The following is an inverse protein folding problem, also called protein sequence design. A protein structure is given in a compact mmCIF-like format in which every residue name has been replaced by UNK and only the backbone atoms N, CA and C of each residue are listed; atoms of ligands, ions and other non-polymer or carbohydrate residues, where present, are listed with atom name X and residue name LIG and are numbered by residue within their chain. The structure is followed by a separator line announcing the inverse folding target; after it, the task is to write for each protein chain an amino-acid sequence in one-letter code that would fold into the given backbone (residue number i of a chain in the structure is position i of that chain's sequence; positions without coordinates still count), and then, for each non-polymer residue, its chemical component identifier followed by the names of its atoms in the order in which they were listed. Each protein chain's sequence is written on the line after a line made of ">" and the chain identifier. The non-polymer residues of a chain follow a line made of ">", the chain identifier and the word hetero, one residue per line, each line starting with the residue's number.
data_IF_447435680499
#
_entry.id   IF_447435680499
#
_cell.length_a   1.000
_cell.length_b   1.000
_cell.length_c   1.000
_cell.angle_alpha   90.00
_cell.angle_beta   90.00
_cell.angle_gamma   90.00
#
_symmetry.space_group_name_H-M   'P 1'
#
loop_
_entity.id
_entity.type
_entity.pdbx_description
1 polymer ?
#
# COMPACT_ATOMS: atom_id res chain seq x y z
N UNK A 1 -4.35 -10.09 18.88
CA UNK A 1 -4.20 -8.64 18.01
C UNK A 1 -3.90 -9.10 16.48
N UNK A 2 -2.85 -10.08 15.95
CA UNK A 2 -2.39 -10.31 14.39
C UNK A 2 -3.85 -11.35 13.94
N UNK A 3 -3.79 -12.19 14.96
CA UNK A 3 -5.21 -13.11 14.52
C UNK A 3 -6.12 -12.60 13.88
N UNK A 4 -6.93 -11.54 14.90
CA UNK A 4 -8.07 -10.94 14.56
C UNK A 4 -8.04 -9.72 13.58
N UNK A 5 -6.84 -8.79 13.47
CA UNK A 5 -6.77 -8.41 12.04
C UNK A 5 -6.87 -9.03 10.92
N UNK A 6 -6.50 -9.94 10.58
CA UNK A 6 -6.63 -10.91 9.70
C UNK A 6 -8.22 -11.74 9.91
N UNK A 7 -8.51 -12.02 10.87
CA UNK A 7 -9.90 -12.45 10.83
C UNK A 7 -11.30 -11.60 10.56
N UNK A 8 -11.20 -10.53 11.08
CA UNK A 8 -12.04 -9.00 10.67
C UNK A 8 -11.88 -8.98 9.24
N UNK A 9 -10.95 -9.31 8.27
CA UNK A 9 -11.01 -8.96 6.58
C UNK A 9 -11.78 -10.59 6.14
N UNK A 10 -11.54 -11.51 6.67
CA UNK A 10 -12.04 -12.91 6.21
C UNK A 10 -13.82 -13.17 6.49
N UNK A 11 -13.82 -12.45 8.18
CA UNK A 11 -15.36 -11.99 8.70
C UNK A 11 -16.42 -11.13 7.88
N UNK A 12 -15.52 -9.73 7.68
CA UNK A 12 -16.74 -8.62 7.03
C UNK A 12 -16.35 -8.46 5.47
N UNK A 13 -15.08 -9.91 4.86
CA UNK A 13 -15.11 -9.40 3.69
C UNK A 13 -15.75 -7.94 2.72
N UNK A 14 -14.58 -7.17 2.83
CA UNK A 14 -14.41 -5.44 2.33
C UNK A 14 -14.22 -5.24 1.29
N UNK A 15 -15.52 -4.87 0.67
CA UNK A 15 -15.46 -4.33 -0.40
C UNK A 15 -14.47 -2.98 -1.07
N UNK A 16 -13.11 -3.28 -1.73
CA UNK A 16 -11.84 -2.38 -2.19
C UNK A 16 -12.12 -2.04 -3.30
N UNK A 17 -12.25 -0.65 -3.38
CA UNK A 17 -12.62 0.31 -4.36
C UNK A 17 -10.86 0.05 -5.03
N UNK A 18 -10.96 -0.28 -6.33
CA UNK A 18 -9.25 -0.52 -7.02
C UNK A 18 -8.96 1.04 -8.19
N UNK A 19 -8.63 2.05 -8.04
CA UNK A 19 -7.93 2.64 -9.17
C UNK A 19 -6.63 2.46 -9.28
N UNK A 20 -6.17 1.53 -10.01
CA UNK A 20 -5.25 0.61 -10.24
C UNK A 20 -4.45 1.17 -11.78
N UNK A 21 -3.01 0.78 -11.57
CA UNK A 21 -2.38 0.65 -12.91
C UNK A 21 -2.85 -0.32 -14.05
N UNK A 22 -2.76 -0.70 -15.26
CA UNK A 22 -2.90 -1.84 -16.32
C UNK A 22 -2.59 -2.84 -15.98
N UNK A 23 -1.34 -2.78 -15.62
CA UNK A 23 -0.22 -3.65 -15.77
C UNK A 23 -0.14 -4.44 -14.80
N UNK A 24 -1.00 -4.66 -13.45
CA UNK A 24 -1.23 -5.07 -12.22
C UNK A 24 -2.71 -5.65 -12.16
N UNK A 25 -3.28 -4.74 -12.54
CA UNK A 25 -4.82 -4.59 -12.55
C UNK A 25 -5.86 -6.25 -11.94
N UNK A 26 -5.35 -7.41 -13.13
CA UNK A 26 -5.59 -8.25 -12.92
C UNK A 26 -5.57 -9.03 -11.43
N UNK A 27 -3.48 -9.21 -11.29
CA UNK A 27 -3.11 -9.21 -9.92
C UNK A 27 -3.23 -8.75 -8.76
N UNK A 28 -3.61 -7.50 -8.83
CA UNK A 28 -4.83 -6.66 -7.84
C UNK A 28 -6.38 -7.25 -7.34
N UNK A 29 -6.62 -7.49 -8.27
CA UNK A 29 -7.89 -8.13 -8.46
C UNK A 29 -8.22 -9.38 -7.62
N UNK A 30 -7.30 -9.94 -8.05
CA UNK A 30 -6.94 -11.53 -7.55
C UNK A 30 -6.47 -11.79 -6.05
N UNK A 31 -5.48 -10.78 -5.91
CA UNK A 31 -5.07 -11.11 -4.27
C UNK A 31 -5.98 -10.41 -3.60
N UNK A 32 -6.99 -9.61 -3.79
CA UNK A 32 -7.76 -8.81 -2.64
C UNK A 32 -8.70 -10.35 -2.86
N UNK A 33 -9.10 -10.78 -3.62
CA UNK A 33 -10.26 -12.26 -3.07
C UNK A 33 -9.17 -13.28 -2.99
N UNK A 34 -8.26 -13.41 -2.79
CA UNK A 34 -7.32 -14.35 -2.13
C UNK A 34 -6.96 -14.45 -0.93
N UNK A 35 -7.46 -13.03 -0.31
CA UNK A 35 -6.98 -12.72 1.54
C UNK A 35 -8.63 -12.63 1.66
N UNK A 36 -9.69 -13.09 0.78
CA UNK A 36 -11.05 -13.45 1.67
C UNK A 36 -12.01 -11.73 1.28
N UNK A 37 -11.54 -10.73 0.44
CA UNK A 37 -12.26 -9.38 0.35
C UNK A 37 -12.76 -9.67 -0.65
N UNK A 38 -13.60 -8.65 -1.75
CA UNK A 38 -13.59 -8.24 -2.77
C UNK A 38 -13.16 -7.01 -3.39
N UNK A 39 -12.59 -6.91 -4.67
CA UNK A 39 -12.34 -6.25 -5.45
C UNK A 39 -13.50 -5.68 -6.13
N UNK A 40 -13.56 -4.46 -6.69
CA UNK A 40 -13.97 -3.59 -7.45
C UNK A 40 -13.23 -2.99 -8.21
N UNK A 41 -12.84 -3.01 -9.75
CA UNK A 41 -11.84 -1.95 -10.25
C UNK A 41 -12.33 -1.09 -11.40
N UNK A 42 -12.86 0.52 -10.91
CA UNK A 42 -13.49 1.01 -11.76
C UNK A 42 -12.32 2.38 -11.95
N UNK A 43 -12.53 3.29 -13.17
CA UNK A 43 -11.79 4.04 -13.12
C UNK A 43 -12.27 5.39 -14.11
N UNK A 44 -13.35 4.90 -14.78
CA UNK A 44 -13.91 5.91 -15.36
C UNK A 44 -14.64 7.36 -14.63
N UNK A 45 -13.87 8.56 -14.77
CA UNK A 45 -14.17 9.86 -14.22
C UNK A 45 -16.12 9.71 -14.06
N UNK A 46 -17.01 9.11 -14.68
CA UNK A 46 -18.33 9.40 -14.96
C UNK A 46 -18.53 8.53 -13.51
N UNK A 47 -18.39 7.24 -13.42
CA UNK A 47 -18.75 6.30 -12.39
C UNK A 47 -18.16 6.32 -10.52
N UNK A 48 -17.03 6.41 -10.86
CA UNK A 48 -16.12 6.32 -10.15
C UNK A 48 -16.38 6.70 -8.32
N UNK A 49 -16.93 7.95 -8.70
CA UNK A 49 -17.99 8.74 -7.53
C UNK A 49 -18.79 7.51 -6.59
N UNK A 50 -19.85 6.64 -7.79
CA UNK A 50 -21.20 6.00 -7.14
C UNK A 50 -20.57 4.54 -6.92
N UNK A 51 -19.12 3.75 -7.34
CA UNK A 51 -18.53 2.78 -7.43
C UNK A 51 -18.25 3.20 -5.72
N UNK A 52 -17.23 4.28 -5.56
CA UNK A 52 -16.71 4.92 -3.84
C UNK A 52 -17.86 4.69 -3.12
N UNK A 53 -19.01 5.06 -3.46
CA UNK A 53 -19.97 4.86 -2.45
C UNK A 53 -20.22 4.15 -1.91
N UNK A 54 -20.36 2.43 -2.43
CA UNK A 54 -20.49 1.48 -2.11
C UNK A 54 -19.50 0.93 -1.48
N UNK A 55 -18.30 1.36 -1.51
CA UNK A 55 -16.95 0.64 -0.86
C UNK A 55 -16.99 0.60 0.11
N UNK A 56 -15.53 -0.01 1.12
CA UNK A 56 -15.34 -0.41 2.14
C UNK A 56 -13.96 0.52 2.46
N UNK A 57 -13.45 0.31 1.23
CA UNK A 57 -12.05 1.24 1.27
C UNK A 57 -11.30 1.81 -0.05
N UNK A 58 -10.60 2.37 -0.25
CA UNK A 58 -10.10 3.18 -1.68
C UNK A 58 -8.38 3.14 -1.90
N UNK A 59 -8.23 1.97 -2.55
CA UNK A 59 -6.71 2.31 -3.17
C UNK A 59 -6.66 3.03 -4.26
N UNK A 60 -5.58 4.06 -4.44
CA UNK A 60 -5.01 4.66 -5.55
C UNK A 60 -3.60 4.61 -5.61
N UNK A 61 -3.86 3.93 -6.71
CA UNK A 61 -2.09 3.77 -7.31
C UNK A 61 -2.14 4.45 -8.66
N UNK A 62 -0.54 5.45 -8.68
CA UNK A 62 -0.34 6.30 -9.49
C UNK A 62 0.85 5.16 -11.10
N UNK A 63 0.96 3.96 -10.95
CA UNK A 63 1.30 3.46 -11.81
C UNK A 63 1.30 4.03 -13.52
N UNK A 64 0.18 3.86 -14.06
CA UNK A 64 -0.30 3.86 -15.20
C UNK A 64 -1.24 5.37 -15.31
N UNK A 65 -0.85 7.13 -14.75
CA UNK A 65 -1.04 8.07 -14.42
C UNK A 65 -1.46 8.68 -15.62
N UNK A 66 -2.99 8.98 -15.98
CA UNK A 66 -3.16 9.96 -16.86
C UNK A 66 -4.33 11.19 -16.21
N UNK A 67 -4.63 11.92 -17.30
CA UNK A 67 -4.99 13.26 -16.24
C UNK A 67 -6.96 12.87 -15.92
N UNK A 68 -7.35 11.67 -17.39
CA UNK A 68 -8.23 11.34 -16.89
C UNK A 68 -8.31 10.39 -15.26
N UNK A 69 -7.37 9.25 -15.32
CA UNK A 69 -7.28 9.11 -14.52
C UNK A 69 -6.76 9.32 -12.69
N UNK A 70 -6.39 10.99 -12.96
CA UNK A 70 -6.12 11.43 -11.84
C UNK A 70 -7.32 12.15 -11.60
N UNK A 71 -8.27 12.82 -12.28
CA UNK A 71 -9.60 13.24 -12.19
C UNK A 71 -10.42 12.16 -11.66
N UNK A 72 -10.61 11.02 -12.32
CA UNK A 72 -11.21 9.82 -11.03
C UNK A 72 -10.35 9.52 -9.69
N UNK A 73 -9.47 9.87 -9.78
CA UNK A 73 -9.09 9.26 -8.03
C UNK A 73 -9.31 10.76 -6.98
N UNK A 74 -9.41 12.22 -7.74
CA UNK A 74 -9.47 13.29 -6.87
C UNK A 74 -10.98 12.93 -6.73
N UNK A 75 -12.17 12.48 -7.50
CA UNK A 75 -13.83 12.34 -7.04
C UNK A 75 -14.21 11.17 -6.23
N UNK A 76 -13.12 9.94 -6.69
CA UNK A 76 -13.23 9.09 -5.49
C UNK A 76 -12.60 9.11 -4.16
N UNK A 77 -11.36 9.73 -4.04
CA UNK A 77 -10.98 10.27 -2.71
C UNK A 77 -11.85 11.10 -2.24
N UNK A 78 -12.46 12.34 -2.69
CA UNK A 78 -13.51 13.10 -1.99
C UNK A 78 -14.52 11.98 -1.60
N UNK A 79 -15.08 11.08 -2.22
CA UNK A 79 -16.65 10.72 -1.68
C UNK A 79 -15.53 9.92 -1.13
N UNK A 80 -14.52 9.14 -0.81
CA UNK A 80 -14.37 7.74 0.61
C UNK A 80 -13.97 8.87 1.69
N UNK A 81 -13.45 10.27 1.61
CA UNK A 81 -13.42 10.91 2.63
C UNK A 81 -14.40 11.52 3.15
N UNK A 82 -16.12 12.08 2.49
CA UNK A 82 -17.10 12.04 3.13
C UNK A 82 -17.54 10.83 3.65
N UNK A 83 -17.40 9.67 3.40
CA UNK A 83 -17.91 8.18 3.64
C UNK A 83 -16.72 8.01 5.35
N UNK A 84 -15.75 8.11 5.45
CA UNK A 84 -15.26 8.26 6.35
C UNK A 84 -14.22 6.61 6.02
N UNK A 85 -14.11 6.55 4.91
CA UNK A 85 -13.57 4.84 4.61
C UNK A 85 -11.94 5.35 4.38
N UNK A 86 -11.20 3.71 4.68
CA UNK A 86 -9.95 4.34 4.50
C UNK A 86 -9.17 4.64 3.10
N UNK A 87 -8.14 5.31 2.75
CA UNK A 87 -7.95 5.55 1.08
C UNK A 87 -5.91 4.96 1.61
N UNK A 88 -5.66 4.37 0.70
CA UNK A 88 -4.19 3.83 0.17
C UNK A 88 -3.85 4.44 -1.00
N UNK A 89 -2.63 5.19 -0.68
CA UNK A 89 -2.32 5.75 -1.77
C UNK A 89 -0.94 4.97 -2.25
N UNK A 90 -0.34 4.42 -3.38
CA UNK A 90 0.60 4.19 -4.02
C UNK A 90 1.24 5.04 -5.11
N UNK A 91 1.76 5.82 -4.83
CA UNK A 91 2.63 6.97 -5.51
C UNK A 91 4.00 6.54 -6.64
N UNK A 92 3.61 5.15 -7.19
CA UNK A 92 4.25 4.58 -7.70
C UNK A 92 5.14 5.42 -8.85
N UNK A 93 6.77 5.77 -9.03
CA UNK A 93 7.22 6.30 -9.93
C UNK A 93 7.64 7.69 -9.27
N UNK A 94 6.63 8.18 -8.42
CA UNK A 94 7.20 9.59 -7.88
C UNK A 94 8.58 10.28 -8.25
N UNK A 95 8.77 11.70 -8.99
CA UNK A 95 9.95 11.84 -9.30
C UNK A 95 10.47 11.34 -10.63
N UNK A 96 9.97 10.79 -11.25
CA UNK A 96 10.34 10.22 -12.78
C UNK A 96 10.25 11.48 -13.80
N UNK A 97 8.96 11.59 -13.94
CA UNK A 97 8.20 13.17 -14.36
C UNK A 97 7.52 13.90 -13.77
N UNK A 98 7.59 15.00 -13.89
CA UNK A 98 7.04 16.29 -13.57
C UNK A 98 5.16 16.32 -13.43
N UNK A 99 4.93 15.57 -14.54
CA UNK A 99 3.22 15.58 -14.23
C UNK A 99 3.31 14.29 -13.10
N UNK A 100 3.69 13.18 -13.30
CA UNK A 100 3.33 12.37 -11.88
C UNK A 100 3.72 12.86 -10.47
N UNK A 101 4.75 14.03 -10.85
CA UNK A 101 4.94 14.26 -8.95
C UNK A 101 4.09 15.62 -8.92
N UNK A 102 3.92 15.99 -10.06
CA UNK A 102 2.52 16.84 -9.67
C UNK A 102 1.15 16.44 -8.94
N UNK A 103 0.61 15.31 -9.71
CA UNK A 103 -0.14 14.39 -9.36
C UNK A 103 -0.53 13.71 -8.35
N UNK A 104 1.00 13.06 -7.84
CA UNK A 104 0.99 12.71 -6.36
C UNK A 104 1.01 13.74 -5.60
N UNK A 105 1.89 14.79 -5.49
CA UNK A 105 1.03 16.21 -4.87
C UNK A 105 -0.09 16.47 -5.03
N UNK A 106 -0.95 16.57 -5.63
CA UNK A 106 -2.45 16.67 -6.11
C UNK A 106 -3.23 16.28 -4.87
N UNK A 107 -2.66 14.65 -5.49
CA UNK A 107 -3.34 14.12 -4.38
C UNK A 107 -3.09 13.77 -3.09
N UNK A 108 -2.06 14.06 -2.47
CA UNK A 108 -1.48 14.10 -1.28
C UNK A 108 -2.37 14.92 -0.71
N UNK A 109 -2.68 16.41 -1.49
CA UNK A 109 -2.54 17.79 -0.43
C UNK A 109 -4.67 17.51 -0.62
N UNK A 110 -5.25 17.20 -1.49
CA UNK A 110 -6.51 17.42 -1.60
C UNK A 110 -7.46 16.16 -1.43
N UNK A 111 -6.91 15.16 -1.47
CA UNK A 111 -7.44 13.90 -0.75
C UNK A 111 -7.16 13.45 0.22
N UNK A 112 -5.57 13.70 0.89
CA UNK A 112 -5.73 13.36 1.91
C UNK A 112 -5.24 12.24 2.65
N UNK A 113 -4.86 10.96 2.00
CA UNK A 113 -5.34 9.39 1.93
C UNK A 113 -4.49 9.27 3.71
N UNK A 114 -5.30 8.26 3.96
CA UNK A 114 -4.97 7.64 5.33
C UNK A 114 -3.23 6.72 5.49
N UNK A 115 -3.38 6.49 4.04
CA UNK A 115 -2.32 5.34 4.16
C UNK A 115 -1.50 5.76 2.36
N UNK A 116 -0.14 5.87 3.13
CA UNK A 116 1.00 6.06 1.58
C UNK A 116 1.48 4.96 1.84
N UNK A 117 1.77 4.09 0.72
CA UNK A 117 2.88 3.05 0.35
C UNK A 117 4.06 3.06 -0.47
N UNK A 118 4.49 3.19 -0.24
CA UNK A 118 5.99 3.67 -1.36
C UNK A 118 7.02 2.45 -1.07
N UNK A 119 8.34 2.45 -2.02
CA UNK A 119 9.11 2.24 -1.42
C UNK A 119 10.41 3.75 -1.46
N UNK A 120 11.55 3.20 -0.57
CA UNK A 120 12.63 4.19 -0.15
C UNK A 120 12.93 5.52 -1.18
N UNK A 121 13.15 4.63 -2.48
CA UNK A 121 13.61 5.93 -3.77
C UNK A 121 11.92 6.97 -4.18
N UNK A 122 11.21 6.05 -3.79
CA UNK A 122 9.70 6.89 -3.67
C UNK A 122 9.39 7.90 -2.48
N UNK A 123 10.28 7.58 -1.25
CA UNK A 123 10.14 8.20 -0.33
C UNK A 123 10.93 9.72 -0.13
N UNK A 124 12.27 9.29 -0.50
CA UNK A 124 13.16 10.11 -0.61
C UNK A 124 12.07 11.16 -1.97
N UNK A 125 11.67 11.15 -2.74
CA UNK A 125 11.22 11.59 -3.85
C UNK A 125 9.72 12.76 -3.63
N UNK A 126 9.17 11.86 -2.71
CA UNK A 126 8.12 13.10 -2.13
C UNK A 126 8.20 14.24 -0.98
N UNK A 127 9.61 13.57 -0.37
CA UNK A 127 10.27 14.44 0.87
C UNK A 127 10.90 15.56 0.52
N UNK A 128 11.77 15.23 -1.23
CA UNK A 128 12.50 16.22 -1.56
C UNK A 128 11.13 17.64 -2.36
N UNK A 129 10.14 17.15 -2.54
CA UNK A 129 8.81 17.90 -3.16
C UNK A 129 8.04 18.57 -2.37
N UNK A 130 8.35 18.29 -1.34
CA UNK A 130 6.69 18.97 0.04
C UNK A 130 7.69 20.31 0.25
N UNK A 131 7.06 21.51 0.12
CA UNK A 131 7.45 22.70 0.56
C UNK A 131 7.66 22.06 2.25
N UNK A 132 8.97 23.10 2.91
CA UNK A 132 9.09 22.79 4.40
C UNK A 132 9.70 22.01 4.81
N UNK A 133 10.27 20.56 4.21
CA UNK A 133 10.70 19.90 4.76
C UNK A 133 12.37 19.76 4.48
N UNK A 134 12.85 20.96 5.08
CA UNK A 134 13.96 21.24 5.27
C UNK A 134 15.33 20.00 5.88
N UNK A 135 16.22 20.17 5.14
CA UNK A 135 17.19 18.56 5.62
C UNK A 135 17.10 17.45 5.20
N UNK A 136 16.23 17.59 3.89
CA UNK A 136 16.26 15.94 3.26
C UNK A 136 17.29 16.08 2.25
N UNK A 137 17.71 17.09 1.87
CA UNK A 137 18.86 16.84 0.18
C UNK A 137 20.25 16.37 1.05
N UNK A 138 20.65 16.60 1.93
CA UNK A 138 21.31 16.17 2.94
C UNK A 138 21.26 14.49 3.64
N UNK A 139 20.28 13.85 3.40
CA UNK A 139 19.56 12.37 3.95
C UNK A 139 19.99 11.36 3.15
N UNK A 140 21.04 10.89 2.89
CA UNK A 140 21.29 9.66 2.24
C UNK A 140 20.45 8.83 2.77
N UNK A 141 19.97 8.06 2.40
CA UNK A 141 19.08 6.70 2.51
C UNK A 141 19.51 5.86 2.41
N UNK A 142 20.57 5.47 3.42
CA UNK A 142 21.44 4.62 3.07
C UNK A 142 21.80 3.25 4.32
N UNK A 143 20.69 3.35 5.45
CA UNK A 143 20.45 2.98 6.77
C UNK A 143 18.69 2.69 6.82
N UNK A 144 18.45 2.04 7.82
CA UNK A 144 17.29 1.65 8.21
C UNK A 144 16.66 2.81 8.65
N UNK A 145 17.35 2.93 9.64
CA UNK A 145 17.34 4.80 10.39
C UNK A 145 16.84 5.59 10.03
N UNK A 146 17.60 6.00 8.98
CA UNK A 146 17.75 6.90 7.95
C UNK A 146 16.21 6.98 7.32
N UNK A 147 15.87 6.08 6.59
CA UNK A 147 14.38 5.36 6.09
C UNK A 147 13.19 5.72 7.38
N UNK A 148 13.58 5.43 8.52
CA UNK A 148 12.38 5.67 9.47
C UNK A 148 12.39 6.71 10.09
N UNK A 149 13.42 7.90 9.91
CA UNK A 149 13.55 8.96 10.31
C UNK A 149 12.88 9.70 9.33
N UNK A 150 12.80 9.45 7.96
CA UNK A 150 12.42 9.92 6.94
C UNK A 150 10.63 9.85 6.72
N UNK A 151 10.44 8.84 7.29
CA UNK A 151 8.94 8.47 6.95
C UNK A 151 8.21 8.43 8.07
N UNK A 152 8.96 9.24 9.43
CA UNK A 152 8.00 9.30 10.63
C UNK A 152 7.79 11.36 10.20
N UNK A 153 8.81 12.07 9.71
CA UNK A 153 8.57 12.95 9.31
C UNK A 153 7.53 13.18 8.32
N UNK A 154 7.57 12.48 6.91
CA UNK A 154 6.48 12.25 6.46
C UNK A 154 5.37 11.86 6.70
N UNK A 155 4.81 11.34 7.57
CA UNK A 155 3.89 10.88 8.21
C UNK A 155 3.20 12.01 8.82
N UNK A 156 4.53 12.54 9.82
CA UNK A 156 3.84 13.83 10.56
C UNK A 156 3.59 14.84 9.41
N UNK A 157 4.17 15.06 8.21
CA UNK A 157 3.65 16.14 7.52
C UNK A 157 2.04 16.12 7.05
N UNK A 158 1.84 14.73 6.62
CA UNK A 158 0.69 14.12 5.59
C UNK A 158 -0.26 13.66 6.71
N UNK A 159 -0.10 13.39 7.87
CA UNK A 159 -0.91 12.86 9.05
C UNK A 159 -1.63 11.49 8.47
N UNK A 160 -1.01 10.61 7.72
CA UNK A 160 -0.70 9.24 7.21
C UNK A 160 -0.13 8.60 7.70
N UNK A 161 -0.53 7.26 7.67
CA UNK A 161 0.48 5.95 7.69
C UNK A 161 1.32 6.09 6.67
N UNK A 162 2.83 6.19 6.97
CA UNK A 162 3.43 5.35 6.00
C UNK A 162 4.62 4.05 6.11
N UNK A 163 4.15 3.41 4.95
CA UNK A 163 4.49 2.13 4.47
C UNK A 163 5.69 2.10 3.79
N UNK A 164 7.06 1.63 4.20
CA UNK A 164 7.80 1.74 3.26
C UNK A 164 8.52 -0.08 2.75
N UNK A 165 8.07 -0.35 1.72
CA UNK A 165 9.00 -1.51 1.46
C UNK A 165 10.35 -1.45 1.39
N UNK A 166 11.24 -2.47 1.68
CA UNK A 166 12.54 -2.46 1.18
C UNK A 166 13.13 -4.18 1.76
N UNK A 167 14.43 -4.21 2.19
CA UNK A 167 15.07 -5.04 2.39
C UNK A 167 14.40 -5.33 3.89
N UNK A 168 13.70 -4.56 4.61
CA UNK A 168 13.02 -4.89 6.18
C UNK A 168 12.00 -3.67 5.69
N UNK A 169 11.25 -3.99 5.79
CA UNK A 169 9.87 -2.56 5.91
C UNK A 169 9.55 -2.34 6.99
N UNK A 170 8.98 -0.67 6.53
CA UNK A 170 8.38 0.21 7.81
C UNK A 170 7.51 0.74 7.41
N UNK A 171 6.92 0.09 8.74
CA UNK A 171 5.30 1.11 8.85
C UNK A 171 5.71 1.53 9.81
N UNK A 172 5.00 3.43 10.18
CA UNK A 172 5.10 4.13 10.74
C UNK A 172 3.90 5.53 10.91
N UNK A 173 3.06 5.43 12.01
CA UNK A 173 1.90 6.93 12.11
C UNK A 173 2.87 7.57 12.54
N UNK A 174 4.09 7.99 12.45
CA UNK A 174 4.75 9.27 13.13
C UNK A 174 5.51 9.31 14.62
N UNK A 175 4.56 8.31 15.34
CA UNK A 175 4.85 8.51 16.91
C UNK A 175 5.48 6.86 16.89
N UNK A 176 4.42 5.88 16.90
CA UNK A 176 4.30 4.37 16.73
C UNK A 176 5.78 3.67 15.37
N UNK A 177 6.25 2.53 15.60
CA UNK A 177 7.69 2.41 14.21
C UNK A 177 6.96 0.34 14.54
N UNK A 178 6.85 0.35 13.09
CA UNK A 178 6.94 -1.38 12.96
C UNK A 178 8.07 -1.88 12.54
N UNK A 179 9.13 -2.42 12.28
CA UNK A 179 9.72 -3.07 11.53
C UNK A 179 9.46 -4.62 11.06
N UNK A 180 9.37 -4.30 9.86
CA UNK A 180 8.67 -5.96 9.12
C UNK A 180 9.81 -6.27 9.18
N UNK A 181 10.64 -8.50 9.22
CA UNK A 181 11.55 -8.70 8.77
C UNK A 181 10.24 -10.30 7.55
N UNK A 182 11.37 -10.21 6.77
CA UNK A 182 10.81 -11.11 5.66
C UNK A 182 10.99 -10.96 4.62
N UNK A 183 9.78 -11.71 3.27
CA UNK A 183 10.24 -11.35 1.96
C UNK A 183 11.14 -12.64 1.51
N UNK A 184 11.22 -12.52 0.05
CA UNK A 184 12.35 -12.98 -0.38
C UNK A 184 12.65 -12.38 -1.47
N UNK A 185 13.80 -12.43 -2.43
CA UNK A 185 14.14 -11.59 -3.14
C UNK A 185 13.27 -11.80 -4.55
N UNK A 186 12.68 -13.07 -5.02
CA UNK A 186 11.75 -13.00 -6.22
C UNK A 186 10.31 -11.95 -6.35
N UNK A 187 10.66 -11.99 -4.92
CA UNK A 187 8.82 -11.27 -4.98
C UNK A 187 9.31 -9.79 -6.00
N UNK A 188 10.66 -9.08 -5.83
CA UNK A 188 11.11 -7.77 -6.76
C UNK A 188 10.65 -8.10 -8.41
N UNK A 189 11.33 -9.95 -8.65
CA UNK A 189 10.73 -10.32 -10.01
C UNK A 189 9.23 -10.10 -10.45
N UNK A 190 7.95 -10.43 -9.27
CA UNK A 190 6.87 -10.42 -9.91
C UNK A 190 6.53 -8.75 -10.41
N UNK A 191 6.18 -8.45 -11.78
CA UNK A 191 5.68 -7.55 -11.99
C UNK A 191 4.44 -6.74 -11.05
N UNK A 192 4.41 -5.52 -10.38
CA UNK A 192 3.47 -5.05 -10.13
C UNK A 192 3.15 -6.25 -8.31
N UNK A 193 3.94 -6.39 -7.59
CA UNK A 193 4.34 -6.91 -6.35
C UNK A 193 4.15 -6.27 -5.88
N UNK A 194 4.45 -4.67 -5.20
CA UNK A 194 4.05 -3.78 -4.58
C UNK A 194 2.33 -3.11 -4.94
N UNK A 195 2.36 -3.13 -6.33
CA UNK A 195 0.52 -2.75 -6.00
C UNK A 195 0.03 -3.58 -5.92
N UNK A 196 0.16 -5.22 -5.98
CA UNK A 196 -0.79 -6.21 -5.07
C UNK A 196 -0.71 -5.81 -3.36
N UNK A 197 0.65 -5.30 -2.37
CA UNK A 197 0.51 -5.33 -1.76
C UNK A 197 -0.24 -3.96 -1.41
N UNK A 198 -0.63 -2.97 -1.84
CA UNK A 198 -1.38 -1.80 -1.41
C UNK A 198 -2.79 -1.74 -1.98
N UNK A 199 -2.91 -2.82 -2.85
CA UNK A 199 -4.58 -4.07 -2.56
C UNK A 199 -5.03 -4.40 -1.31
N UNK A 200 -3.65 -5.05 -1.09
CA UNK A 200 -4.04 -6.07 0.55
C UNK A 200 -4.02 -5.15 1.80
N UNK A 201 -3.07 -4.19 1.65
CA UNK A 201 -3.35 -3.00 2.86
C UNK A 201 -4.79 -1.96 3.02
N UNK A 202 -5.22 -1.81 1.66
CA UNK A 202 -6.58 -1.63 1.32
C UNK A 202 -7.82 -2.18 2.26
N UNK A 203 -7.69 -3.85 1.79
CA UNK A 203 -8.76 -4.66 2.50
C UNK A 203 -8.37 -4.71 3.81
N UNK A 204 -7.07 -4.50 4.47
CA UNK A 204 -6.99 -4.90 5.57
C UNK A 204 -7.43 -3.66 6.30
N UNK A 205 -7.20 -2.09 6.12
CA UNK A 205 -7.25 -1.13 6.27
C UNK A 205 -9.37 -0.83 6.41
N UNK A 206 -9.63 -1.09 5.69
CA UNK A 206 -11.24 -1.39 5.46
C UNK A 206 -11.96 -1.79 6.56
N UNK A 207 -11.17 -3.24 6.88
CA UNK A 207 -11.78 -4.63 7.82
C UNK A 207 -11.40 -3.92 9.17
N UNK A 208 -10.38 -2.75 9.24
CA UNK A 208 -10.16 -2.40 10.32
C UNK A 208 -9.90 -0.68 10.71
N UNK A 209 -11.07 0.13 10.32
CA UNK A 209 -10.54 1.04 10.42
C UNK A 209 -10.21 1.92 11.82
N UNK A 210 -10.77 1.66 13.06
CA UNK A 210 -10.25 1.84 14.18
C UNK A 210 -8.52 1.81 14.23
N UNK A 211 -8.13 0.66 13.54
CA UNK A 211 -6.84 -0.09 14.39
C UNK A 211 -5.95 0.31 13.29
N UNK A 212 -6.12 1.31 12.30
CA UNK A 212 -4.89 1.47 10.60
C UNK A 212 -3.50 0.53 11.02
N UNK A 213 -2.84 1.43 11.87
CA UNK A 213 -1.47 1.13 11.63
C UNK A 213 -1.50 -0.57 12.08
N UNK A 214 -1.63 -0.53 13.07
CA UNK A 214 -1.76 -2.32 13.35
C UNK A 214 -1.87 -3.05 11.82
N UNK A 215 -3.39 -2.81 11.19
CA UNK A 215 -3.73 -3.10 10.21
C UNK A 215 -2.52 -3.29 9.22
N UNK A 216 -2.17 -2.12 8.89
CA UNK A 216 -1.24 -1.70 7.97
C UNK A 216 -0.14 -2.69 8.12
N UNK A 217 0.87 -2.65 9.25
CA UNK A 217 1.40 -3.11 9.85
C UNK A 217 1.21 -5.48 9.67
N UNK A 218 0.47 -5.17 9.88
CA UNK A 218 -0.02 -7.72 10.21
C UNK A 218 -0.58 -6.92 8.45
N UNK A 219 -0.71 -6.52 7.14
CA UNK A 219 -0.66 -6.27 5.98
C UNK A 219 0.51 -7.18 5.57
N UNK A 220 1.57 -5.89 5.83
CA UNK A 220 3.18 -6.23 5.33
C UNK A 220 3.78 -7.27 5.59
N UNK A 221 3.24 -7.51 7.11
CA UNK A 221 3.79 -9.01 7.85
C UNK A 221 2.87 -10.32 6.79
N UNK A 222 2.14 -10.07 7.04
CA UNK A 222 1.32 -11.33 5.99
C UNK A 222 2.14 -11.23 4.89
N UNK A 223 2.20 -10.35 4.07
CA UNK A 223 2.53 -10.35 2.75
C UNK A 223 4.03 -10.76 2.79
N UNK A 224 5.27 -10.38 3.57
CA UNK A 224 6.41 -10.80 3.96
C UNK A 224 6.45 -12.25 3.88
N UNK A 225 5.87 -12.66 5.03
CA UNK A 225 5.71 -14.20 5.39
C UNK A 225 5.53 -15.12 4.21
N UNK A 226 4.59 -14.69 3.45
CA UNK A 226 3.83 -15.71 2.45
C UNK A 226 5.05 -15.60 0.93
N UNK A 227 5.77 -14.36 0.86
CA UNK A 227 6.52 -13.66 0.27
C UNK A 227 8.11 -15.20 0.27
N UNK A 228 8.67 -15.39 1.54
CA UNK A 228 9.25 -16.21 2.04
C UNK A 228 8.84 -17.45 1.85
N UNK A 229 7.86 -17.84 2.34
CA UNK A 229 7.10 -19.29 2.28
C UNK A 229 7.10 -19.61 1.20
N UNK A 230 6.63 -19.11 -0.34
CA UNK A 230 6.24 -19.39 -1.37
C UNK A 230 8.09 -19.77 -2.02
N UNK A 231 8.96 -19.27 -1.60
CA UNK A 231 10.18 -19.62 -2.44
C UNK A 231 10.53 -21.10 -1.85
N UNK A 232 10.87 -21.71 -3.03
CA UNK A 232 11.57 -23.14 -2.95
C UNK A 232 12.58 -23.26 -3.80
N UNK A 233 13.88 -24.06 -3.84
CA UNK A 233 14.87 -24.12 -4.50
C UNK A 233 14.47 -24.60 -5.59
N UNK A 234 14.90 -23.95 -7.27
CA UNK A 234 15.56 -24.07 -8.14
C UNK A 234 14.15 -23.69 -8.69
N UNK A 235 13.02 -22.72 -7.99
CA UNK A 235 11.81 -22.29 -8.98
C UNK A 235 11.55 -21.29 -10.31
N UNK A 236 11.12 -21.46 -10.90
CA UNK A 236 11.10 -19.97 -11.78
C UNK A 236 10.18 -19.21 -11.22
N UNK A 237 10.08 -18.13 -11.92
CA UNK A 237 9.69 -17.08 -11.51
C UNK A 237 7.68 -17.34 -11.69
N UNK A 238 7.08 -17.97 -12.70
CA UNK A 238 5.64 -18.17 -12.25
C UNK A 238 5.37 -18.94 -11.83
N UNK A 239 5.93 -20.33 -11.05
CA UNK A 239 5.61 -21.11 -10.15
C UNK A 239 5.86 -20.22 -9.16
N UNK A 240 6.70 -19.63 -8.31
CA UNK A 240 7.27 -18.51 -7.43
C UNK A 240 5.63 -17.85 -6.82
N UNK A 241 5.13 -17.07 -8.33
CA UNK A 241 4.06 -16.40 -8.55
C UNK A 241 3.15 -17.10 -7.63
N UNK A 242 2.62 -18.12 -8.61
CA UNK A 242 1.19 -19.33 -7.83
C UNK A 242 1.52 -19.58 -6.54
N UNK A 243 3.00 -20.18 -6.15
CA UNK A 243 2.87 -20.11 -4.68
C UNK A 243 2.72 -19.44 -3.51
N UNK A 244 2.97 -18.12 -3.78
CA UNK A 244 3.02 -17.19 -3.08
C UNK A 244 1.32 -16.33 -3.10
N UNK A 245 0.70 -16.75 -4.35
CA UNK A 245 -0.76 -16.47 -3.93
C UNK A 245 -1.51 -18.09 -3.49
N UNK A 246 -1.04 -19.05 -3.50
CA UNK A 246 -1.16 -20.11 -2.65
C UNK A 246 -1.77 -19.68 -1.08
N UNK A 247 -0.41 -19.59 -0.51
CA UNK A 247 0.49 -19.01 0.87
C UNK A 247 -0.45 -17.82 1.15
N UNK A 248 -1.07 -16.64 0.50
CA UNK A 248 -2.05 -15.65 0.70
C UNK A 248 -3.10 -16.34 0.77
N UNK A 249 -3.92 -17.65 0.61
CA UNK A 249 -4.93 -18.02 0.85
C UNK A 249 -5.11 -18.62 1.68
N UNK A 250 -3.89 -19.54 2.28
CA UNK A 250 -3.73 -20.31 3.80
C UNK A 250 -2.54 -19.55 4.53
N UNK A 251 -2.56 -18.81 4.89
CA UNK A 251 -0.91 -17.81 5.72
C UNK A 251 -0.39 -19.10 6.65
N UNK A 252 0.52 -19.21 6.86
CA UNK A 252 1.44 -19.33 8.65
C UNK A 252 0.99 -17.92 8.81
N UNK A 253 0.32 -18.02 10.20
CA UNK A 253 0.14 -16.72 11.10
C UNK A 253 1.59 -16.55 11.31
N UNK A 254 2.05 -17.81 12.50
CA UNK A 254 3.66 -17.81 13.62
C UNK A 254 4.70 -17.55 12.16
N UNK A 255 4.84 -17.54 11.44
CA UNK A 255 5.51 -16.71 10.26
C UNK A 255 5.88 -15.37 9.91
N UNK A 256 4.70 -14.96 10.78
CA UNK A 256 4.98 -13.31 10.49
C UNK A 256 6.23 -12.29 11.71
N UNK A 257 6.71 -11.56 11.35
CA UNK A 257 7.52 -11.27 11.98
C UNK A 257 7.49 -10.03 12.21
N UNK A 258 7.13 -8.87 13.10
CA UNK A 258 7.53 -7.66 13.15
C UNK A 258 7.37 -7.49 14.31
N UNK A 259 8.44 -6.08 14.61
CA UNK A 259 8.95 -5.73 15.85
C UNK A 259 8.18 -4.06 15.76
N UNK A 260 7.82 -3.95 16.94
CA UNK A 260 7.36 -2.68 17.38
C UNK A 260 8.08 -1.78 18.40
N UNK A 261 8.65 -0.58 17.72
CA UNK A 261 8.83 0.44 18.66
C UNK A 261 8.20 1.85 18.80
#
# INVERSE_FOLDING_TARGET
>A
MIKDIIQNVYSKRPLVHNITNYVAATDCANITLTIGASPIMADEPKEVGEVTQIADGLVLNCGTISESRLNAMLISGKTAKSREIPIVLDPVGVGISKFRTSAVHKIITEVKPDIIRLNASELKSICLNIKNMSGVDAVNIDSLDDTVKLAKKLSLKTNAIIGVSGISDIVTDGKNTAIISGGHAMMKKITGSGCMLSSVIGAFAAANPNNLFYAVSVAFGLYASCGRNAYKENLGIATYKNNFFDEMTNPDLEGIEIEYR
#
